data_IF_879611159010
#
_entry.id   IF_879611159010
#
_cell.length_a   1.000
_cell.length_b   1.000
_cell.length_c   1.000
_cell.angle_alpha   90.00
_cell.angle_beta   90.00
_cell.angle_gamma   90.00
#
_symmetry.space_group_name_H-M   'P 1'
#
loop_
_entity.id
_entity.type
_entity.pdbx_description
1 polymer ?
#
# COMPACT_ATOMS: atom_id res chain seq x y z
N UNK A 1 -59.67 19.92 30.29
CA UNK A 1 -58.41 18.92 29.70
C UNK A 1 -57.57 20.27 29.17
N UNK A 2 -56.20 20.34 30.28
CA UNK A 2 -55.22 21.43 29.99
C UNK A 2 -54.50 21.14 29.05
N UNK A 3 -54.91 22.40 27.57
CA UNK A 3 -53.83 22.28 26.51
C UNK A 3 -52.58 21.85 26.19
N UNK A 4 -51.53 22.09 27.60
CA UNK A 4 -50.50 21.60 27.62
C UNK A 4 -49.95 20.08 27.71
N UNK A 5 -51.16 19.51 27.94
CA UNK A 5 -51.27 18.37 28.48
C UNK A 5 -50.85 17.87 27.08
N UNK A 6 -51.58 17.79 26.07
CA UNK A 6 -51.61 17.54 24.49
C UNK A 6 -50.19 17.28 23.98
N UNK A 7 -49.79 18.88 24.07
CA UNK A 7 -48.23 19.44 23.87
C UNK A 7 -47.26 18.24 24.11
N UNK A 8 -47.56 18.38 25.58
CA UNK A 8 -46.16 17.11 26.08
C UNK A 8 -46.88 15.35 25.18
N UNK A 9 -47.56 15.15 25.33
CA UNK A 9 -47.89 13.98 24.93
C UNK A 9 -47.27 14.05 23.30
N UNK A 10 -47.76 15.19 22.07
CA UNK A 10 -47.85 15.40 20.75
C UNK A 10 -46.03 15.42 20.92
N UNK A 11 -45.32 15.85 21.78
CA UNK A 11 -43.66 16.12 21.47
C UNK A 11 -43.12 14.57 22.01
N UNK A 12 -43.50 13.43 23.10
CA UNK A 12 -43.33 12.52 23.14
C UNK A 12 -43.76 11.28 22.27
N UNK A 13 -45.00 11.56 21.26
CA UNK A 13 -45.05 10.66 20.13
C UNK A 13 -44.41 10.90 19.17
N UNK A 14 -43.86 12.52 18.80
CA UNK A 14 -43.11 12.65 17.59
C UNK A 14 -41.71 11.93 18.08
N UNK A 15 -41.35 12.58 19.61
CA UNK A 15 -40.09 11.56 19.82
C UNK A 15 -39.79 10.13 19.60
N UNK A 16 -40.65 9.35 20.00
CA UNK A 16 -41.12 8.11 19.57
C UNK A 16 -41.51 7.84 18.64
N UNK A 17 -41.92 8.32 17.48
CA UNK A 17 -41.73 8.29 15.83
C UNK A 17 -40.11 8.61 15.15
N UNK A 18 -40.07 9.40 15.76
CA UNK A 18 -38.64 9.89 15.49
C UNK A 18 -37.72 8.87 15.85
N UNK A 19 -37.90 8.08 17.02
CA UNK A 19 -36.89 6.45 17.58
C UNK A 19 -37.40 5.75 16.65
N UNK A 20 -39.17 5.17 16.23
CA UNK A 20 -38.87 4.20 15.28
C UNK A 20 -38.65 4.76 14.00
N UNK A 21 -38.54 5.80 12.90
CA UNK A 21 -37.76 5.83 11.65
C UNK A 21 -36.61 5.83 11.41
N UNK A 22 -36.05 5.59 13.34
CA UNK A 22 -34.51 5.45 13.41
C UNK A 22 -34.70 3.66 12.54
N UNK A 23 -35.62 2.97 12.03
CA UNK A 23 -34.85 1.66 11.52
C UNK A 23 -34.10 1.79 10.56
N UNK A 24 -33.61 2.69 10.21
CA UNK A 24 -32.19 2.89 9.32
C UNK A 24 -30.80 2.69 10.30
N UNK A 25 -31.02 2.70 11.36
CA UNK A 25 -29.63 2.40 12.28
C UNK A 25 -29.47 1.33 12.18
N UNK A 26 -30.08 -0.16 12.17
CA UNK A 26 -29.58 -1.53 11.68
C UNK A 26 -29.38 -1.69 10.50
N UNK A 27 -29.21 -0.77 9.54
CA UNK A 27 -29.11 -1.12 8.28
C UNK A 27 -27.77 -0.87 8.14
N UNK A 28 -26.59 -0.48 8.96
CA UNK A 28 -25.31 0.14 8.62
C UNK A 28 -24.64 -0.30 9.05
N UNK A 29 -24.55 -1.32 10.06
CA UNK A 29 -23.50 -1.62 11.50
C UNK A 29 -22.09 -1.53 11.15
N UNK A 30 -22.19 -1.68 9.92
CA UNK A 30 -20.45 -2.11 9.78
C UNK A 30 -19.80 -1.17 8.45
N UNK A 31 -20.51 -0.11 8.12
CA UNK A 31 -20.79 0.71 7.49
C UNK A 31 -19.26 1.35 7.08
N UNK A 32 -19.04 1.63 8.83
CA UNK A 32 -18.11 2.16 8.93
C UNK A 32 -16.69 1.23 8.91
N UNK A 33 -16.75 0.30 9.49
CA UNK A 33 -15.64 -0.72 9.25
C UNK A 33 -15.38 -1.31 8.14
N UNK A 34 -16.54 -1.65 7.19
CA UNK A 34 -15.73 -1.42 5.98
C UNK A 34 -15.27 -0.31 5.10
N UNK A 35 -15.74 0.48 5.35
CA UNK A 35 -15.03 2.05 4.57
C UNK A 35 -13.45 1.69 5.03
N UNK A 36 -12.87 1.61 5.76
CA UNK A 36 -11.71 1.47 6.48
C UNK A 36 -10.91 0.00 5.74
N UNK A 37 -11.84 -0.95 5.25
CA UNK A 37 -11.22 -1.99 4.28
C UNK A 37 -10.92 -1.20 3.10
N UNK A 38 -12.40 -0.08 2.56
CA UNK A 38 -12.54 -0.11 1.39
C UNK A 38 -11.35 1.01 1.28
N UNK A 39 -10.41 1.77 2.18
CA UNK A 39 -9.29 2.34 1.77
C UNK A 39 -7.81 1.86 1.95
N UNK A 40 -7.64 1.04 2.80
CA UNK A 40 -6.77 -0.58 2.47
C UNK A 40 -7.08 -0.82 0.99
N UNK A 41 -7.58 -0.93 0.67
CA UNK A 41 -8.25 -2.03 -0.84
C UNK A 41 -7.61 -0.94 -1.76
N UNK A 42 -8.11 0.44 -1.68
CA UNK A 42 -7.71 1.45 -2.05
C UNK A 42 -6.43 1.66 -2.67
N UNK A 43 -5.67 2.11 -1.59
CA UNK A 43 -4.53 2.21 -1.24
C UNK A 43 -3.76 0.82 -2.08
N UNK A 44 -3.95 -0.47 -1.86
CA UNK A 44 -3.06 -1.68 -1.65
C UNK A 44 -3.53 -1.69 -3.83
N UNK A 45 -4.57 -1.43 -4.52
CA UNK A 45 -4.97 -1.78 -5.52
C UNK A 45 -4.11 -0.42 -6.93
N UNK A 46 -3.89 0.79 -6.07
CA UNK A 46 -3.48 1.68 -6.85
C UNK A 46 -2.22 2.41 -6.46
N UNK A 47 -1.39 1.76 -6.46
CA UNK A 47 0.24 1.85 -5.81
C UNK A 47 0.62 3.01 -5.85
N UNK A 48 1.73 3.62 -5.55
CA UNK A 48 1.90 4.94 -6.29
C UNK A 48 2.76 4.34 -7.47
N UNK A 49 3.19 5.67 -8.09
CA UNK A 49 4.33 5.93 -9.33
C UNK A 49 5.77 4.97 -8.58
N UNK A 50 6.54 4.48 -9.17
CA UNK A 50 7.85 4.40 -9.29
C UNK A 50 8.96 6.38 -9.22
N UNK A 51 9.28 6.58 -8.50
CA UNK A 51 10.35 7.68 -9.04
C UNK A 51 11.11 7.85 -10.02
N UNK A 52 11.37 8.66 -10.84
CA UNK A 52 12.29 8.79 -11.91
C UNK A 52 13.18 9.60 -11.86
N UNK A 53 14.31 8.32 -12.19
CA UNK A 53 15.95 8.51 -11.73
C UNK A 53 16.45 9.12 -12.95
N UNK A 54 17.74 9.76 -12.74
CA UNK A 54 18.18 10.31 -14.29
C UNK A 54 18.98 9.81 -14.30
N UNK A 55 18.92 8.35 -14.89
CA UNK A 55 20.02 7.16 -15.72
C UNK A 55 20.58 7.40 -16.29
N UNK A 56 19.90 8.51 -17.54
CA UNK A 56 20.78 8.36 -18.55
C UNK A 56 21.58 9.84 -18.60
N UNK A 57 21.04 10.85 -17.90
CA UNK A 57 21.62 11.71 -17.87
C UNK A 57 23.05 11.66 -16.78
N UNK A 58 22.98 10.77 -15.77
CA UNK A 58 24.25 10.15 -14.76
C UNK A 58 25.37 9.43 -15.94
N UNK A 59 24.41 8.83 -17.03
CA UNK A 59 25.65 7.83 -17.84
C UNK A 59 25.85 8.88 -18.70
N UNK A 60 25.41 9.98 -19.18
CA UNK A 60 26.20 11.02 -19.92
C UNK A 60 26.99 11.63 -19.42
N UNK A 61 26.86 12.36 -18.26
CA UNK A 61 27.35 13.31 -17.30
C UNK A 61 29.34 12.19 -17.33
N UNK A 62 28.97 10.73 -16.88
CA UNK A 62 30.33 10.16 -17.08
C UNK A 62 31.04 9.69 -18.12
N UNK A 63 30.49 9.89 -19.45
CA UNK A 63 30.87 9.55 -20.61
C UNK A 63 31.36 10.53 -20.75
N UNK A 64 31.13 12.09 -20.45
CA UNK A 64 31.40 13.37 -21.10
C UNK A 64 32.75 13.11 -20.38
N UNK A 65 32.95 13.35 -18.75
CA UNK A 65 34.46 13.04 -17.99
C UNK A 65 35.50 11.97 -18.46
N UNK A 66 34.54 10.87 -18.89
CA UNK A 66 35.84 9.89 -19.49
C UNK A 66 36.62 10.23 -20.47
N UNK A 67 35.83 10.94 -21.57
CA UNK A 67 36.22 11.62 -22.53
C UNK A 67 36.80 13.17 -22.88
N UNK A 68 36.89 13.67 -21.66
CA UNK A 68 37.62 14.77 -21.19
C UNK A 68 39.32 14.23 -20.34
N UNK A 69 39.39 13.67 -20.29
CA UNK A 69 40.08 12.69 -19.24
C UNK A 69 41.32 11.69 -20.46
N UNK A 70 40.38 10.99 -21.35
CA UNK A 70 41.34 10.39 -22.49
C UNK A 70 41.45 11.99 -23.78
N UNK A 71 41.29 12.56 -24.11
CA UNK A 71 41.77 13.69 -24.57
C UNK A 71 42.30 14.63 -24.38
N UNK A 72 42.31 14.37 -22.71
CA UNK A 72 44.00 15.11 -21.82
C UNK A 72 45.04 14.25 -21.87
N UNK A 73 44.71 13.14 -22.47
CA UNK A 73 46.10 12.29 -21.97
C UNK A 73 47.43 11.72 -22.85
N UNK A 74 47.53 13.25 -23.39
CA UNK A 74 48.84 13.05 -24.33
C UNK A 74 48.97 12.14 -25.91
N UNK A 75 50.00 12.22 -26.57
CA UNK A 75 49.79 11.31 -27.95
C UNK A 75 49.56 9.88 -27.53
N UNK A 76 50.21 9.20 -26.84
CA UNK A 76 49.59 8.15 -26.99
C UNK A 76 48.25 7.28 -26.51
N UNK A 77 47.74 8.07 -26.24
CA UNK A 77 46.20 8.02 -25.91
C UNK A 77 45.50 8.19 -27.00
N UNK A 78 44.29 7.14 -27.27
CA UNK A 78 43.31 7.45 -28.17
C UNK A 78 42.28 8.36 -27.36
N UNK A 79 41.57 9.81 -28.54
CA UNK A 79 40.90 10.23 -27.94
C UNK A 79 39.98 10.40 -29.22
N UNK A 80 38.35 10.08 -28.96
CA UNK A 80 37.33 10.61 -29.78
C UNK A 80 37.04 11.53 -29.61
N UNK A 81 37.26 12.39 -30.82
CA UNK A 81 36.84 14.02 -31.08
C UNK A 81 35.61 14.16 -31.51
N UNK A 82 34.85 15.38 -31.43
CA UNK A 82 33.51 16.07 -32.03
C UNK A 82 32.81 16.56 -30.71
N UNK A 83 31.44 16.41 -31.56
CA UNK A 83 30.52 17.18 -30.47
C UNK A 83 30.20 16.01 -29.56
N UNK A 84 30.06 16.24 -28.52
CA UNK A 84 29.12 15.55 -27.34
C UNK A 84 27.65 16.64 -26.95
N UNK A 85 26.61 16.17 -26.83
CA UNK A 85 25.33 16.67 -26.11
C UNK A 85 25.15 16.01 -24.36
N UNK A 86 25.16 17.36 -24.11
CA UNK A 86 25.58 16.97 -22.38
C UNK A 86 24.05 17.66 -22.07
N UNK A 87 23.06 17.14 -21.67
CA UNK A 87 21.85 17.68 -21.25
C UNK A 87 21.19 18.80 -22.46
N UNK A 88 21.50 20.00 -22.34
CA UNK A 88 21.06 20.90 -23.38
C UNK A 88 22.17 21.98 -24.10
N UNK A 89 23.42 21.24 -23.68
CA UNK A 89 24.77 21.73 -24.24
C UNK A 89 25.58 20.79 -25.15
N UNK A 90 25.77 21.55 -26.28
CA UNK A 90 26.87 20.61 -27.31
C UNK A 90 28.40 21.08 -26.74
N UNK A 91 29.13 19.77 -26.45
CA UNK A 91 30.91 20.08 -26.14
C UNK A 91 30.87 19.66 -27.17
N UNK A 92 32.10 20.60 -27.97
CA UNK A 92 33.06 20.48 -29.00
C UNK A 92 34.44 20.11 -28.02
N UNK A 93 34.86 18.40 -28.26
CA UNK A 93 35.79 17.95 -27.40
C UNK A 93 37.19 17.46 -28.78
N UNK A 94 38.20 18.16 -28.61
CA UNK A 94 39.27 17.90 -29.48
C UNK A 94 40.45 17.40 -28.35
N UNK A 95 41.69 17.08 -28.99
CA UNK A 95 42.65 16.31 -28.16
C UNK A 95 43.51 17.54 -27.87
N UNK A 96 44.18 17.13 -26.97
CA UNK A 96 45.38 18.55 -26.24
C UNK A 96 46.24 18.17 -26.85
N UNK A 97 47.38 18.93 -27.27
CA UNK A 97 48.60 19.20 -27.66
C UNK A 97 49.68 18.85 -26.52
N UNK A 98 50.13 17.99 -26.58
CA UNK A 98 51.31 17.52 -25.47
C UNK A 98 52.04 18.66 -25.05
N UNK A 99 52.10 18.89 -23.20
CA UNK A 99 53.10 20.19 -22.94
C UNK A 99 52.65 19.97 -20.89
N UNK A 100 53.72 20.37 -20.70
CA UNK A 100 53.45 20.59 -19.26
C UNK A 100 52.00 20.76 -18.66
N UNK A 101 51.10 21.76 -19.39
CA UNK A 101 50.13 22.46 -18.81
C UNK A 101 48.71 21.01 -19.24
N UNK A 102 49.43 20.63 -20.05
CA UNK A 102 48.19 19.55 -20.63
C UNK A 102 48.10 18.67 -19.66
N UNK A 103 49.48 17.79 -19.14
CA UNK A 103 49.66 17.08 -18.05
C UNK A 103 49.18 17.13 -16.88
N UNK A 104 49.57 18.68 -16.53
CA UNK A 104 49.09 19.04 -14.78
C UNK A 104 47.24 19.28 -15.06
N UNK A 105 46.68 19.50 -16.66
CA UNK A 105 45.35 19.44 -16.77
C UNK A 105 45.16 17.81 -17.04
N UNK A 106 45.46 17.09 -17.24
CA UNK A 106 45.13 15.79 -17.22
C UNK A 106 44.87 15.03 -15.85
N UNK A 107 45.92 15.32 -14.85
CA UNK A 107 46.14 15.09 -13.81
C UNK A 107 44.75 15.41 -12.66
N UNK A 108 43.99 16.51 -12.77
CA UNK A 108 43.00 17.21 -12.15
C UNK A 108 41.79 16.56 -13.14
N UNK A 109 41.63 16.59 -13.97
CA UNK A 109 40.61 16.06 -14.97
C UNK A 109 40.58 14.53 -14.70
N UNK A 110 41.56 13.42 -14.31
CA UNK A 110 41.67 12.27 -13.82
C UNK A 110 41.34 12.08 -12.46
N UNK A 111 41.46 13.05 -11.91
CA UNK A 111 41.30 12.98 -9.91
C UNK A 111 39.35 13.36 -10.52
N UNK A 112 39.10 14.40 -10.96
CA UNK A 112 37.47 14.66 -11.35
C UNK A 112 36.58 13.31 -11.76
N UNK A 113 37.11 12.44 -12.36
CA UNK A 113 36.69 11.41 -13.49
C UNK A 113 36.98 9.92 -12.26
N UNK A 114 37.82 10.04 -11.60
CA UNK A 114 37.90 8.93 -10.62
C UNK A 114 36.47 9.21 -9.52
N UNK A 115 36.38 10.34 -8.94
CA UNK A 115 35.38 11.06 -8.00
C UNK A 115 34.37 10.78 -8.51
N UNK A 116 33.95 11.21 -10.44
CA UNK A 116 32.65 10.62 -10.66
C UNK A 116 32.23 9.25 -10.65
N UNK A 117 33.37 8.44 -11.24
CA UNK A 117 33.07 6.76 -11.26
C UNK A 117 32.62 6.56 -9.72
N UNK A 118 33.21 7.05 -8.68
CA UNK A 118 32.59 6.92 -6.93
C UNK A 118 31.29 7.04 -7.29
N UNK A 119 30.86 8.09 -7.18
CA UNK A 119 29.38 8.89 -6.99
C UNK A 119 28.63 8.11 -8.18
N UNK A 120 28.94 7.84 -9.35
CA UNK A 120 28.17 7.21 -10.22
C UNK A 120 27.58 5.71 -9.37
N UNK A 121 28.78 4.74 -8.99
CA UNK A 121 28.66 3.37 -8.13
C UNK A 121 27.89 3.76 -7.01
N UNK A 122 28.01 5.07 -6.40
CA UNK A 122 26.69 5.21 -5.18
C UNK A 122 25.34 5.18 -5.62
N UNK A 123 25.49 6.30 -7.41
CA UNK A 123 23.79 6.51 -7.76
C UNK A 123 23.32 5.46 -8.45
N UNK A 124 23.89 4.11 -8.97
CA UNK A 124 23.47 2.87 -9.03
C UNK A 124 23.52 2.27 -8.03
N UNK A 125 23.44 2.47 -7.00
CA UNK A 125 23.40 1.30 -5.91
C UNK A 125 22.14 2.01 -5.51
N UNK A 126 21.67 2.91 -5.13
CA UNK A 126 20.47 3.81 -4.81
C UNK A 126 19.46 3.57 -5.86
N UNK A 127 19.98 3.70 -7.38
CA UNK A 127 18.71 3.25 -8.17
C UNK A 127 18.33 2.06 -8.27
N UNK A 128 19.18 1.29 -7.67
CA UNK A 128 18.71 -0.45 -7.46
C UNK A 128 17.70 -0.71 -6.48
N UNK A 129 18.00 0.59 -5.06
CA UNK A 129 17.32 0.15 -4.12
C UNK A 129 16.04 0.45 -4.83
N UNK A 130 16.11 1.95 -5.07
CA UNK A 130 14.82 2.76 -5.02
C UNK A 130 13.60 1.66 -6.31
N UNK A 131 14.32 0.98 -7.37
CA UNK A 131 13.60 -0.39 -7.80
C UNK A 131 13.04 -1.10 -6.96
N UNK A 132 13.78 -1.76 -6.72
CA UNK A 132 13.56 -3.25 -5.41
C UNK A 132 12.54 -2.55 -4.58
N UNK A 133 12.77 -1.65 -4.10
CA UNK A 133 11.80 -1.52 -2.84
C UNK A 133 10.53 -0.88 -3.40
N UNK A 134 10.47 -0.04 -4.22
CA UNK A 134 9.30 0.04 -4.94
C UNK A 134 8.10 -0.84 -5.62
N UNK A 135 9.42 -2.10 -6.28
CA UNK A 135 8.40 -3.78 -6.62
C UNK A 135 8.27 -4.69 -6.08
N UNK A 136 8.93 -4.64 -4.55
CA UNK A 136 8.38 -5.32 -3.80
C UNK A 136 7.35 -4.81 -2.88
N UNK A 137 7.37 -2.91 -2.87
CA UNK A 137 6.23 -2.32 -2.09
C UNK A 137 4.94 -3.12 -2.92
N UNK A 138 4.45 -2.74 -4.06
CA UNK A 138 3.46 -3.14 -5.19
C UNK A 138 3.76 -4.82 -4.76
N UNK A 139 4.19 -5.50 -5.17
CA UNK A 139 3.59 -6.81 -4.77
C UNK A 139 3.20 -7.30 -3.51
N UNK A 140 3.69 -6.60 -2.37
CA UNK A 140 3.15 -6.72 -0.57
C UNK A 140 1.97 -6.72 -0.92
N UNK A 141 1.38 -4.85 -1.07
CA UNK A 141 0.17 -4.56 -1.56
C UNK A 141 -0.78 -5.64 -2.39
N UNK A 142 -0.69 -6.08 -3.49
CA UNK A 142 -1.54 -6.93 -4.13
C UNK A 142 -1.55 -7.79 -3.68
N UNK A 143 -0.60 -8.92 -2.87
CA UNK A 143 -0.57 -9.57 -1.75
C UNK A 143 -1.26 -9.32 -0.74
N UNK A 144 -1.43 -8.33 -0.20
CA UNK A 144 -2.14 -8.07 1.21
C UNK A 144 -4.13 -8.11 0.59
N UNK A 145 -4.51 -7.60 -0.99
CA UNK A 145 -5.48 -7.65 -1.10
C UNK A 145 -6.06 -9.14 -1.87
N UNK A 146 -4.96 -9.94 -3.01
CA UNK A 146 -5.47 -10.79 -3.82
C UNK A 146 -4.81 -12.21 -3.12
N UNK A 147 -3.83 -12.22 -2.11
CA UNK A 147 -3.44 -13.46 -1.43
C UNK A 147 -2.09 -13.28 -1.93
N UNK A 148 -1.16 -14.47 -1.45
CA UNK A 148 -0.14 -14.91 -1.73
C UNK A 148 0.00 -15.42 -3.35
N UNK A 149 1.54 -14.50 -4.04
CA UNK A 149 1.76 -14.97 -4.88
C UNK A 149 0.54 -14.00 -6.38
N UNK A 150 0.47 -12.71 -5.85
CA UNK A 150 -0.76 -12.17 -6.28
C UNK A 150 0.20 -11.32 -8.08
N UNK A 151 -0.35 -11.33 -9.38
CA UNK A 151 0.09 -11.28 -10.30
C UNK A 151 0.09 -9.76 -10.26
N UNK A 152 1.45 -9.02 -11.38
CA UNK A 152 1.65 -7.59 -11.47
C UNK A 152 0.25 -7.08 -12.14
N UNK A 153 -0.86 -7.93 -12.98
CA UNK A 153 -1.76 -6.96 -13.76
C UNK A 153 -3.15 -7.63 -13.03
N UNK A 154 -3.24 -8.04 -11.92
CA UNK A 154 -4.95 -8.63 -11.14
C UNK A 154 -5.45 -7.09 -11.05
N UNK A 155 -6.60 -7.62 -11.81
CA UNK A 155 -7.75 -6.40 -11.00
C UNK A 155 -8.80 -7.18 -10.49
N UNK A 156 -9.74 -6.04 -10.03
CA UNK A 156 -11.29 -6.83 -8.94
C UNK A 156 -12.11 -7.35 -10.49
N UNK A 157 -11.91 -7.25 -11.76
CA UNK A 157 -12.97 -8.24 -12.66
C UNK A 157 -11.75 -8.88 -13.42
N UNK A 158 -10.89 -9.20 -12.73
CA UNK A 158 -10.21 -10.46 -13.60
C UNK A 158 -9.12 -11.06 -12.52
N UNK A 159 -9.81 -11.71 -11.66
CA UNK A 159 -8.61 -12.59 -10.64
C UNK A 159 -9.14 -14.49 -11.52
N UNK A 160 -7.39 -14.96 -11.57
CA UNK A 160 -7.81 -16.43 -11.99
C UNK A 160 -7.93 -17.62 -10.99
N UNK A 161 -8.75 -18.16 -11.39
CA UNK A 161 -8.90 -19.26 -10.42
C UNK A 161 -8.07 -19.83 -8.93
N UNK A 162 -6.29 -19.90 -9.56
CA UNK A 162 -5.52 -20.38 -8.62
C UNK A 162 -5.45 -19.22 -7.48
N UNK A 163 -5.63 -18.10 -8.08
CA UNK A 163 -5.25 -17.00 -7.34
C UNK A 163 -6.80 -16.91 -6.20
N UNK A 164 -7.61 -17.27 -6.45
CA UNK A 164 -8.67 -17.19 -5.67
C UNK A 164 -9.14 -17.84 -4.21
N UNK A 165 -8.32 -18.95 -4.33
CA UNK A 165 -7.64 -19.77 -3.25
C UNK A 165 -7.03 -18.79 -2.43
N UNK A 166 -5.72 -18.11 -2.91
CA UNK A 166 -4.85 -17.51 -2.16
C UNK A 166 -5.70 -15.99 -1.39
N UNK A 167 -6.46 -15.63 -2.36
CA UNK A 167 -7.74 -14.13 -1.78
C UNK A 167 -8.56 -15.15 -0.77
N UNK A 168 -8.96 -16.01 -1.00
CA UNK A 168 -9.86 -16.32 -0.14
C UNK A 168 -9.45 -17.77 0.75
N UNK A 169 -8.62 -18.06 1.44
CA UNK A 169 -8.49 -19.56 1.95
C UNK A 169 -9.71 -20.54 2.28
N UNK A 170 -9.74 -21.74 1.71
CA UNK A 170 -10.69 -22.36 1.53
C UNK A 170 -10.57 -23.08 3.07
N UNK A 171 -11.98 -23.31 4.09
CA UNK A 171 -12.43 -24.05 4.84
C UNK A 171 -12.19 -25.84 4.13
N UNK A 172 -11.21 -26.07 4.92
CA UNK A 172 -11.81 -28.24 4.43
C UNK A 172 -13.35 -28.40 4.02
N UNK A 173 -13.09 -29.19 2.51
CA UNK A 173 -13.88 -29.49 1.83
C UNK A 173 -15.40 -30.12 2.71
N UNK A 174 -15.97 -29.23 2.44
CA UNK A 174 -17.24 -30.05 3.11
C UNK A 174 -18.45 -28.72 4.41
N UNK A 175 -17.08 -28.27 5.13
CA UNK A 175 -17.32 -27.30 6.37
C UNK A 175 -18.18 -25.90 5.71
N UNK A 176 -19.74 -26.29 5.83
CA UNK A 176 -20.08 -24.89 5.22
C UNK A 176 -20.37 -24.34 6.76
N UNK A 177 -19.34 -23.72 7.22
CA UNK A 177 -19.21 -22.49 8.49
C UNK A 177 -18.49 -21.21 8.54
N UNK A 178 -19.36 -20.12 8.58
CA UNK A 178 -18.65 -18.91 8.24
C UNK A 178 -17.42 -18.87 9.17
N UNK A 179 -17.38 -19.48 10.80
CA UNK A 179 -17.03 -18.91 11.40
C UNK A 179 -15.57 -19.58 11.31
N UNK A 180 -15.26 -20.69 10.54
CA UNK A 180 -13.78 -21.16 10.41
C UNK A 180 -13.33 -19.78 8.81
N UNK A 181 -14.06 -19.13 8.12
CA UNK A 181 -13.70 -18.47 6.80
C UNK A 181 -13.04 -16.94 7.90
N UNK A 182 -14.31 -16.93 8.76
CA UNK A 182 -14.01 -15.47 9.39
C UNK A 182 -13.29 -15.19 10.76
N UNK A 183 -13.20 -16.66 11.39
CA UNK A 183 -12.08 -16.73 12.22
C UNK A 183 -13.06 -16.95 13.75
N UNK A 184 -12.46 -18.55 14.17
CA UNK A 184 -12.97 -19.09 15.54
C UNK A 184 -11.65 -20.27 15.80
N UNK A 185 -11.27 -20.12 17.22
CA UNK A 185 -10.38 -21.60 16.95
C UNK A 185 -9.25 -21.83 16.14
N UNK A 186 -8.23 -22.61 16.82
CA UNK A 186 -6.63 -23.01 16.23
C UNK A 186 -6.91 -23.14 14.98
N UNK A 187 -8.33 -23.27 14.18
CA UNK A 187 -8.35 -23.68 12.84
C UNK A 187 -9.02 -22.52 11.95
N UNK A 188 -8.81 -21.27 12.27
CA UNK A 188 -9.27 -20.26 11.62
C UNK A 188 -8.61 -19.95 10.44
N UNK A 189 -8.54 -20.43 9.54
CA UNK A 189 -7.41 -20.50 8.53
C UNK A 189 -7.83 -19.50 7.34
N UNK A 190 -9.41 -18.53 8.04
CA UNK A 190 -9.12 -17.44 6.53
C UNK A 190 -9.23 -16.06 7.07
N UNK A 191 -9.09 -15.46 8.20
CA UNK A 191 -8.95 -14.07 9.33
C UNK A 191 -7.77 -13.58 8.95
N UNK A 192 -8.06 -12.82 8.10
CA UNK A 192 -6.66 -12.06 8.52
C UNK A 192 -5.50 -12.43 6.94
N UNK A 193 -6.22 -13.23 6.38
CA UNK A 193 -5.37 -13.78 4.94
C UNK A 193 -5.02 -12.71 3.75
N UNK A 194 -6.25 -12.34 3.50
CA UNK A 194 -6.26 -11.24 2.47
C UNK A 194 -7.48 -10.12 3.44
N UNK A 195 -7.08 -8.34 3.11
CA UNK A 195 -8.52 -7.59 3.40
C UNK A 195 -9.48 -8.02 1.94
N UNK A 196 -9.90 -8.28 0.97
CA UNK A 196 -10.68 -9.26 0.41
C UNK A 196 -11.45 -10.17 1.46
N UNK A 197 -10.63 -11.06 1.82
CA UNK A 197 -11.56 -12.39 2.74
C UNK A 197 -12.49 -11.37 4.21
N UNK A 198 -11.72 -9.93 4.47
CA UNK A 198 -11.86 -9.69 5.77
C UNK A 198 -13.20 -8.83 5.42
N UNK A 199 -13.05 -8.30 4.25
CA UNK A 199 -14.53 -7.28 3.76
C UNK A 199 -15.55 -7.80 3.79
N UNK A 200 -15.54 -9.46 2.94
CA UNK A 200 -16.45 -10.29 2.56
C UNK A 200 -17.04 -11.01 3.75
N UNK A 201 -16.30 -11.58 5.35
CA UNK A 201 -16.64 -11.56 6.54
C UNK A 201 -17.79 -10.72 7.24
N UNK A 202 -17.41 -9.62 6.90
CA UNK A 202 -18.12 -8.23 7.86
C UNK A 202 -19.36 -7.67 6.89
N UNK A 203 -19.52 -8.10 6.16
CA UNK A 203 -20.51 -8.33 4.98
C UNK A 203 -21.48 -9.00 4.16
N UNK A 204 -20.87 -9.93 4.16
CA UNK A 204 -21.90 -11.75 3.51
C UNK A 204 -22.61 -12.17 4.75
N UNK A 205 -23.44 -12.44 4.35
CA UNK A 205 -24.87 -13.00 5.35
C UNK A 205 -24.65 -15.04 4.75
N UNK A 206 -24.74 -15.54 6.01
CA UNK A 206 -25.15 -17.02 5.57
C UNK A 206 -26.64 -17.03 5.27
N UNK A 207 -26.56 -17.93 3.93
CA UNK A 207 -27.66 -18.48 3.09
C UNK A 207 -28.76 -19.14 4.21
N UNK A 208 -29.85 -19.43 4.49
CA UNK A 208 -30.82 -20.18 5.00
C UNK A 208 -31.03 -19.65 6.94
N UNK A 209 -30.53 -18.96 7.73
CA UNK A 209 -30.81 -18.58 8.35
C UNK A 209 -31.91 -17.87 9.10
N UNK A 210 -32.73 -18.43 10.25
CA UNK A 210 -33.36 -18.17 10.81
C UNK A 210 -34.04 -15.86 10.91
N UNK A 211 -34.89 -15.99 10.46
CA UNK A 211 -35.72 -14.61 10.52
C UNK A 211 -34.51 -13.32 10.44
N UNK A 212 -34.18 -12.85 9.06
CA UNK A 212 -33.50 -11.51 8.68
C UNK A 212 -33.71 -10.48 9.57
N UNK A 213 -32.95 -10.18 10.03
CA UNK A 213 -33.35 -8.32 11.01
C UNK A 213 -31.99 -7.70 10.62
N UNK A 214 -30.74 -8.41 10.37
CA UNK A 214 -29.35 -7.49 9.80
C UNK A 214 -29.78 -7.75 8.59
N UNK A 215 -30.09 -7.12 7.62
CA UNK A 215 -30.59 -6.95 6.04
C UNK A 215 -29.23 -6.62 5.24
N UNK A 216 -28.61 -5.21 5.94
CA UNK A 216 -27.52 -4.44 5.29
C UNK A 216 -26.58 -4.04 6.51
N UNK A 217 -25.90 -5.06 6.40
CA UNK A 217 -24.94 -4.66 7.76
C UNK A 217 -23.73 -3.68 6.95
N UNK A 218 -23.32 -3.94 5.77
CA UNK A 218 -22.56 -2.76 4.87
C UNK A 218 -23.04 -1.88 4.46
N UNK A 219 -24.20 -1.39 4.72
CA UNK A 219 -24.98 -0.44 3.97
C UNK A 219 -25.87 -0.54 2.19
N UNK A 220 -25.96 -2.07 1.97
CA UNK A 220 -25.93 -2.88 0.69
C UNK A 220 -27.41 -2.55 0.79
N UNK A 221 -28.31 -1.95 -0.34
CA UNK A 221 -29.36 -2.47 0.06
C UNK A 221 -30.30 -3.78 -0.43
N UNK A 222 -29.56 -4.41 -0.64
CA UNK A 222 -29.93 -5.82 -0.76
C UNK A 222 -28.75 -6.64 0.02
N UNK A 223 -29.12 -8.11 0.79
CA UNK A 223 -28.45 -8.93 1.15
C UNK A 223 -26.99 -9.21 0.67
N UNK A 224 -25.87 -9.25 0.77
CA UNK A 224 -24.95 -10.09 0.03
C UNK A 224 -25.20 -11.60 0.59
N UNK A 225 -25.69 -13.04 0.16
CA UNK A 225 -25.31 -14.03 0.83
C UNK A 225 -24.45 -14.60 -0.66
N UNK A 226 -24.24 -15.28 0.69
CA UNK A 226 -22.02 -16.56 0.54
C UNK A 226 -23.42 -17.82 0.61
N UNK A 227 -23.68 -18.75 -0.50
CA UNK A 227 -23.85 -20.18 -0.66
C UNK A 227 -22.70 -20.68 -0.85
N UNK A 228 -22.67 -22.04 0.16
CA UNK A 228 -22.20 -23.08 0.49
C UNK A 228 -20.42 -22.79 1.29
N UNK A 229 -20.28 -21.33 1.48
CA UNK A 229 -19.07 -20.98 1.44
C UNK A 229 -17.75 -21.77 0.58
N UNK A 230 -18.12 -21.74 -0.15
CA UNK A 230 -16.90 -21.51 -1.51
C UNK A 230 -16.12 -20.51 -1.82
N UNK A 231 -15.10 -20.88 -2.41
CA UNK A 231 -14.24 -19.56 -2.73
C UNK A 231 -14.57 -18.69 -3.90
N UNK A 232 -15.32 -19.52 -4.98
CA UNK A 232 -16.14 -18.72 -5.56
C UNK A 232 -17.15 -18.24 -5.08
N UNK A 233 -17.53 -18.22 -4.55
CA UNK A 233 -19.04 -17.42 -4.16
C UNK A 233 -19.07 -16.29 -2.32
N UNK A 234 -17.53 -16.88 -2.33
CA UNK A 234 -16.65 -15.89 -1.41
C UNK A 234 -16.22 -14.45 -2.64
N UNK A 235 -15.54 -14.67 -4.06
CA UNK A 235 -15.28 -13.55 -5.33
C UNK A 235 -16.79 -13.10 -5.13
N UNK A 236 -17.99 -13.87 -5.11
CA UNK A 236 -18.74 -13.25 -5.78
C UNK A 236 -19.63 -11.98 -5.05
N UNK A 237 -19.51 -12.74 -3.70
CA UNK A 237 -19.98 -11.73 -2.38
C UNK A 237 -18.77 -10.45 -2.54
N UNK A 238 -17.61 -10.86 -2.17
CA UNK A 238 -16.43 -8.89 -2.16
C UNK A 238 -16.75 -8.48 -3.62
N UNK A 239 -17.22 -8.85 -4.92
CA UNK A 239 -17.64 -8.23 -5.98
C UNK A 239 -18.61 -7.36 -6.04
N UNK A 240 -19.60 -7.74 -5.23
CA UNK A 240 -20.99 -6.96 -4.70
C UNK A 240 -20.51 -6.24 -3.71
N UNK A 241 -19.42 -6.11 -2.83
CA UNK A 241 -19.09 -5.21 -1.59
C UNK A 241 -17.91 -4.19 -1.90
N UNK A 242 -17.23 -4.42 -3.21
CA UNK A 242 -16.44 -3.52 -3.02
C UNK A 242 -16.41 -2.61 -4.42
N UNK A 243 -17.70 -2.80 -4.48
CA UNK A 243 -18.08 -1.87 -5.46
C UNK A 243 -18.90 -0.05 -4.75
N UNK A 244 -19.20 -0.72 -3.32
CA UNK A 244 -19.59 -0.19 -2.44
C UNK A 244 -18.44 1.10 -2.07
N UNK A 245 -17.04 0.52 -2.40
CA UNK A 245 -15.91 1.44 -2.19
C UNK A 245 -15.50 2.71 -2.91
N UNK A 246 -15.38 3.90 -2.59
CA UNK A 246 -15.34 5.06 -2.98
C UNK A 246 -14.14 4.72 -3.56
N UNK A 247 -14.32 5.64 -5.42
CA UNK A 247 -13.69 4.91 -5.81
C UNK A 247 -12.68 6.53 -6.56
N UNK A 248 -12.81 7.79 -6.31
CA UNK A 248 -12.10 8.86 -5.95
C UNK A 248 -10.70 8.79 -5.92
N UNK A 249 -9.93 9.29 -6.73
CA UNK A 249 -8.48 9.07 -6.92
C UNK A 249 -7.96 10.07 -5.62
N UNK A 250 -6.92 9.19 -4.48
CA UNK A 250 -6.02 9.26 -3.50
C UNK A 250 -4.79 9.37 -3.90
N UNK A 251 -3.86 10.53 -3.43
CA UNK A 251 -2.74 9.69 -2.93
C UNK A 251 -2.22 8.75 -1.94
N UNK A 252 -1.68 7.93 -2.89
CA UNK A 252 -0.89 6.58 -2.21
C UNK A 252 0.83 6.85 -1.84
N UNK A 253 0.83 6.58 -0.42
CA UNK A 253 2.15 6.77 0.14
C UNK A 253 2.73 6.44 1.42
N UNK A 254 3.19 6.31 2.10
CA UNK A 254 3.84 5.56 3.09
C UNK A 254 3.17 6.04 4.18
N UNK A 255 2.26 7.29 4.21
CA UNK A 255 2.15 8.30 5.21
C UNK A 255 0.42 7.51 5.30
N UNK A 256 -0.12 7.16 3.93
CA UNK A 256 -1.62 7.01 3.49
C UNK A 256 -1.99 5.78 4.55
N UNK A 257 -0.73 4.89 3.72
CA UNK A 257 -0.66 3.25 4.30
C UNK A 257 -1.09 3.16 5.79
N UNK A 258 -0.04 4.12 6.49
CA UNK A 258 0.17 4.27 7.91
C UNK A 258 -0.96 4.42 8.68
N UNK A 259 -1.83 5.51 8.13
CA UNK A 259 -2.78 6.04 8.45
C UNK A 259 -3.59 4.60 8.26
N UNK A 260 -4.11 4.48 7.56
CA UNK A 260 -4.88 3.63 7.39
C UNK A 260 -4.92 2.41 8.41
N UNK A 261 -3.91 1.97 7.97
CA UNK A 261 -3.64 0.96 9.39
C UNK A 261 -4.03 1.52 11.15
N UNK A 262 -3.58 2.35 11.05
CA UNK A 262 -4.33 3.04 12.27
C UNK A 262 -5.69 3.11 12.42
N UNK A 263 -6.43 3.47 11.17
CA UNK A 263 -7.44 3.66 11.58
C UNK A 263 -8.25 2.44 11.73
N UNK A 264 -7.67 1.13 11.23
CA UNK A 264 -7.54 -0.32 11.47
C UNK A 264 -7.56 -0.76 13.00
N UNK A 265 -6.48 -0.52 13.49
CA UNK A 265 -6.38 -0.44 14.96
C UNK A 265 -6.71 0.39 15.93
N UNK A 266 -7.64 1.28 15.53
CA UNK A 266 -8.67 2.17 16.13
C UNK A 266 -10.01 1.24 16.38
N UNK A 267 -10.58 1.00 15.01
CA UNK A 267 -11.33 0.04 15.40
C UNK A 267 -11.70 -1.42 15.60
N UNK A 268 -10.55 -2.17 15.72
CA UNK A 268 -10.58 -3.49 16.53
C UNK A 268 -11.47 -3.20 18.02
N UNK A 269 -12.45 -4.02 18.40
CA UNK A 269 -12.59 -4.27 19.54
C UNK A 269 -11.44 -4.04 20.78
N UNK A 270 -11.64 -3.54 21.70
CA UNK A 270 -11.01 -2.91 22.77
C UNK A 270 -11.25 -4.09 23.86
N UNK A 271 -10.63 -4.35 25.07
CA UNK A 271 -10.49 -5.19 26.24
C UNK A 271 -11.57 -3.89 26.94
N UNK A 272 -12.30 -4.15 26.89
CA UNK A 272 -13.62 -2.86 27.40
C UNK A 272 -14.53 -4.00 29.30
N UNK A 273 -14.37 -3.40 29.65
CA UNK A 273 -15.73 -4.31 31.14
C UNK A 273 -16.99 -4.25 30.63
N UNK A 274 -17.36 -5.47 31.36
CA UNK A 274 -18.83 -5.97 30.53
C UNK A 274 -20.23 -5.08 30.37
N UNK A 275 -19.85 -3.75 30.62
CA UNK A 275 -20.80 -3.31 30.57
C UNK A 275 -21.17 -1.97 29.82
N UNK A 276 -20.62 -2.02 28.62
CA UNK A 276 -21.26 -1.10 27.43
C UNK A 276 -22.54 -1.73 26.94
N UNK A 277 -23.01 -0.84 25.94
CA UNK A 277 -24.38 -1.31 25.16
C UNK A 277 -23.60 -1.52 23.81
N UNK A 278 -22.15 -1.38 23.55
CA UNK A 278 -21.72 -1.42 22.07
C UNK A 278 -20.34 -2.57 22.31
N UNK A 279 -20.81 -3.71 23.04
CA UNK A 279 -19.52 -5.08 22.79
C UNK A 279 -19.40 -5.24 21.37
N UNK A 280 -17.71 -4.14 21.25
CA UNK A 280 -16.83 -4.97 20.47
C UNK A 280 -16.07 -6.04 21.29
N UNK A 281 -16.02 -7.28 21.23
CA UNK A 281 -15.20 -7.93 21.50
C UNK A 281 -14.06 -7.76 21.66
N UNK A 282 -13.06 -8.22 21.93
CA UNK A 282 -11.64 -7.73 22.32
C UNK A 282 -11.17 -8.24 20.91
N UNK A 283 -9.92 -7.68 20.14
CA UNK A 283 -9.35 -7.91 18.80
C UNK A 283 -10.42 -8.15 17.88
N UNK A 284 -11.98 -8.36 17.82
CA UNK A 284 -12.78 -8.50 16.62
C UNK A 284 -12.97 -7.36 16.05
N UNK A 285 -12.94 -7.18 14.81
CA UNK A 285 -14.02 -6.13 13.71
C UNK A 285 -15.36 -6.16 13.62
N UNK A 286 -16.24 -5.55 13.36
CA UNK A 286 -17.41 -5.72 13.07
C UNK A 286 -18.45 -5.72 13.64
N UNK A 287 -19.84 -6.10 13.83
CA UNK A 287 -21.31 -6.27 14.60
C UNK A 287 -20.71 -7.85 15.07
N UNK A 288 -20.96 -7.45 16.49
CA UNK A 288 -21.33 -8.83 17.39
C UNK A 288 -22.50 -8.74 17.90
N UNK A 289 -23.44 -10.04 18.08
CA UNK A 289 -24.48 -10.45 18.76
C UNK A 289 -23.91 -10.67 19.98
N UNK A 290 -24.96 -11.19 20.78
CA UNK A 290 -25.12 -11.10 22.54
C UNK A 290 -23.64 -12.29 22.96
N UNK A 291 -23.39 -13.18 21.87
CA UNK A 291 -22.86 -13.79 22.51
C UNK A 291 -21.09 -14.07 21.52
N UNK A 292 -20.18 -13.08 21.76
CA UNK A 292 -19.01 -13.16 21.12
C UNK A 292 -18.18 -14.39 21.50
N UNK A 293 -18.49 -15.70 21.91
CA UNK A 293 -17.86 -16.60 22.40
C UNK A 293 -17.85 -17.47 21.01
N UNK A 294 -19.00 -17.47 20.03
CA UNK A 294 -19.29 -18.25 18.89
C UNK A 294 -19.25 -17.44 18.05
N UNK A 295 -18.10 -16.77 17.72
CA UNK A 295 -17.21 -16.53 16.74
C UNK A 295 -17.97 -15.72 16.04
N UNK A 296 -17.62 -15.11 14.57
CA UNK A 296 -17.88 -14.81 13.25
C UNK A 296 -19.14 -15.35 12.37
N UNK A 297 -19.80 -16.30 12.76
CA UNK A 297 -20.83 -17.04 11.74
C UNK A 297 -21.63 -16.56 11.39
N UNK A 298 -21.82 -15.63 10.73
CA UNK A 298 -22.25 -14.93 9.27
C UNK A 298 -24.09 -14.75 9.59
N UNK A 299 -24.45 -15.37 10.84
CA UNK A 299 -25.73 -15.33 11.11
C UNK A 299 -26.98 -14.01 11.07
N UNK A 300 -28.00 -14.08 10.78
CA UNK A 300 -28.53 -12.98 11.33
C UNK A 300 -29.87 -12.60 11.92
N UNK A 301 -29.86 -13.70 12.83
CA UNK A 301 -30.78 -13.87 14.23
C UNK A 301 -30.35 -12.88 15.45
N UNK A 302 -30.56 -13.19 16.57
CA UNK A 302 -30.48 -12.17 17.83
C UNK A 302 -29.29 -11.96 18.30
N UNK A 303 -28.72 -13.70 17.41
CA UNK A 303 -26.54 -13.41 18.04
C UNK A 303 -26.15 -13.29 16.46
N UNK A 304 -26.52 -12.45 15.78
CA UNK A 304 -25.98 -11.85 14.31
C UNK A 304 -23.68 -11.74 14.49
N UNK A 305 -23.76 -12.32 13.91
CA UNK A 305 -22.02 -12.16 14.43
C UNK A 305 -21.14 -12.07 12.57
N UNK A 306 -21.39 -10.55 12.19
CA UNK A 306 -20.75 -9.98 10.96
C UNK A 306 -19.67 -9.55 10.74
N UNK A 307 -18.11 -10.39 11.13
CA UNK A 307 -17.20 -9.45 11.71
C UNK A 307 -15.95 -10.57 11.05
N UNK A 308 -15.02 -9.75 11.71
CA UNK A 308 -13.68 -10.47 11.43
C UNK A 308 -12.73 -10.96 13.49
N UNK A 309 -12.63 -11.84 13.54
CA UNK A 309 -12.22 -12.67 14.60
C UNK A 309 -10.54 -12.74 14.47
N UNK A 310 -9.72 -12.20 15.23
CA UNK A 310 -8.22 -12.01 15.14
C UNK A 310 -8.07 -12.28 16.49
N UNK A 311 -8.58 -12.50 17.57
CA UNK A 311 -8.00 -13.29 18.88
C UNK A 311 -6.75 -14.27 18.91
N UNK A 312 -7.42 -15.30 18.11
CA UNK A 312 -6.29 -16.37 17.99
C UNK A 312 -4.84 -15.88 17.59
N UNK A 313 -4.59 -14.61 16.20
CA UNK A 313 -3.93 -14.36 15.46
C UNK A 313 -3.21 -13.68 16.42
N UNK A 314 -3.93 -12.32 16.68
CA UNK A 314 -3.06 -11.24 17.52
C UNK A 314 -2.67 -11.16 18.98
N UNK A 315 -3.45 -12.15 19.74
CA UNK A 315 -3.09 -13.26 20.91
C UNK A 315 -3.34 -13.59 21.25
N UNK A 316 -2.45 -14.90 20.26
CA UNK A 316 -2.20 -16.62 20.66
C UNK A 316 -2.13 -16.96 22.29
N UNK A 317 -1.64 -16.54 23.04
CA UNK A 317 -1.62 -17.05 24.49
C UNK A 317 -2.83 -16.35 25.57
N UNK A 318 -3.61 -15.60 25.28
CA UNK A 318 -4.79 -15.01 25.80
C UNK A 318 -4.12 -13.60 26.72
N UNK A 319 -3.05 -13.70 26.69
CA UNK A 319 -2.00 -12.61 27.70
C UNK A 319 -2.47 -10.81 27.74
N UNK A 320 -3.22 -10.53 26.74
CA UNK A 320 -3.64 -9.19 26.57
C UNK A 320 -2.87 -8.85 25.69
N UNK A 321 -2.03 -9.79 25.07
CA UNK A 321 -0.57 -9.27 23.97
C UNK A 321 -1.45 -8.83 22.54
N UNK A 322 -1.21 -7.60 21.85
CA UNK A 322 -1.34 -6.81 20.50
C UNK A 322 -0.35 -6.86 19.94
N UNK A 323 -0.24 -8.00 19.16
CA UNK A 323 0.99 -8.03 17.62
C UNK A 323 -0.48 -8.03 16.75
N UNK A 324 -0.74 -6.95 15.78
CA UNK A 324 -1.26 -6.40 14.81
C UNK A 324 -0.33 -7.04 13.24
N UNK A 325 1.00 -7.04 13.68
CA UNK A 325 1.56 -8.08 12.95
C UNK A 325 1.85 -9.33 12.36
N UNK A 326 0.65 -9.98 13.06
CA UNK A 326 0.28 -11.48 12.94
C UNK A 326 -0.39 -11.58 11.96
N UNK A 327 -1.65 -10.55 12.06
CA UNK A 327 -2.18 -10.31 10.56
C UNK A 327 -1.93 -10.31 9.50
N UNK A 328 -2.10 -11.09 8.40
CA UNK A 328 -0.97 -11.30 7.25
C UNK A 328 -0.96 -10.05 5.97
N UNK A 329 -2.12 -9.57 5.70
CA UNK A 329 -2.73 -8.40 5.00
C UNK A 329 -1.98 -7.34 5.97
N UNK A 330 -1.74 -7.07 7.28
CA UNK A 330 -1.38 -5.86 7.81
C UNK A 330 0.03 -6.08 7.45
N UNK A 331 0.41 -7.13 7.68
CA UNK A 331 1.90 -6.91 8.31
C UNK A 331 2.52 -7.23 6.08
N UNK A 332 1.58 -7.32 5.80
CA UNK A 332 2.23 -6.50 4.51
C UNK A 332 1.96 -5.59 3.88
N UNK A 333 0.83 -4.95 4.10
CA UNK A 333 0.54 -3.18 4.02
C UNK A 333 1.84 -2.40 4.95
N UNK A 334 1.77 -2.90 5.92
CA UNK A 334 3.03 -2.19 6.70
C UNK A 334 4.21 -1.99 6.18
N UNK A 335 4.81 -3.08 5.33
CA UNK A 335 6.21 -3.38 5.24
C UNK A 335 6.45 -2.78 3.99
N UNK A 336 4.75 -2.67 3.01
CA UNK A 336 5.06 -2.05 1.82
C UNK A 336 5.14 -0.45 2.18
N UNK A 337 4.99 0.30 3.34
CA UNK A 337 4.99 1.59 3.59
C UNK A 337 6.23 1.37 4.08
N UNK A 338 6.60 0.47 4.76
CA UNK A 338 8.32 0.76 4.87
C UNK A 338 9.29 0.36 3.84
N UNK A 339 9.30 -0.18 2.96
CA UNK A 339 9.41 0.06 1.58
C UNK A 339 9.22 1.02 0.27
N UNK A 340 8.63 1.69 0.71
CA UNK A 340 8.01 3.05 0.17
C UNK A 340 9.22 4.05 0.62
N UNK A 341 9.16 3.99 1.90
CA UNK A 341 10.29 5.15 2.30
C UNK A 341 11.12 4.76 2.45
N UNK A 342 11.98 3.65 2.22
CA UNK A 342 13.27 3.18 1.60
C UNK A 342 13.52 3.68 0.31
N UNK A 343 12.37 3.49 -0.48
CA UNK A 343 12.35 4.24 -1.96
C UNK A 343 12.60 5.56 -2.40
N UNK A 344 12.13 6.22 -1.68
CA UNK A 344 12.07 7.51 -1.17
C UNK A 344 12.91 8.40 -0.91
N UNK A 345 13.38 7.65 0.30
CA UNK A 345 14.54 7.72 0.97
C UNK A 345 16.09 7.83 -0.27
N UNK A 346 16.09 6.71 -0.70
CA UNK A 346 17.16 6.25 -1.60
C UNK A 346 16.73 6.64 -3.17
N UNK A 347 15.55 7.46 -3.70
CA UNK A 347 15.22 8.36 -5.06
C UNK A 347 15.86 9.90 -4.69
N UNK A 348 16.10 10.82 -3.12
CA UNK A 348 16.60 11.82 -3.53
C UNK A 348 17.81 11.45 -2.60
N UNK A 349 18.55 10.23 -2.11
CA UNK A 349 19.94 10.72 -2.27
C UNK A 349 20.45 10.04 -3.30
N UNK A 350 20.07 9.60 -4.42
CA UNK A 350 20.73 9.19 -5.86
C UNK A 350 20.37 10.72 -6.71
N UNK A 351 19.12 11.82 -6.14
CA UNK A 351 19.25 12.74 -7.35
C UNK A 351 20.18 13.41 -6.78
N UNK A 352 20.43 14.03 -5.00
CA UNK A 352 21.84 14.70 -4.79
C UNK A 352 23.28 13.89 -5.45
N UNK A 353 23.70 12.76 -5.23
CA UNK A 353 24.23 12.31 -6.21
C UNK A 353 24.46 13.09 -7.61
N UNK A 354 23.19 12.75 -8.39
CA UNK A 354 23.50 13.21 -9.41
C UNK A 354 23.51 14.77 -9.50
N UNK A 355 22.98 15.73 -8.58
CA UNK A 355 23.86 17.18 -8.83
C UNK A 355 24.79 17.40 -8.65
N UNK A 356 25.88 16.15 -7.59
CA UNK A 356 27.05 16.29 -7.54
C UNK A 356 28.47 15.97 -9.10
N UNK A 357 27.73 15.05 -9.52
CA UNK A 357 28.02 14.96 -10.93
C UNK A 357 28.18 15.75 -11.86
N UNK A 358 27.28 16.41 -12.05
CA UNK A 358 26.72 17.78 -12.74
C UNK A 358 27.90 18.76 -12.33
N UNK A 359 27.96 19.16 -10.86
CA UNK A 359 28.99 19.99 -10.98
C UNK A 359 30.01 19.51 -11.11
N UNK A 360 30.49 18.38 -10.74
CA UNK A 360 32.35 17.62 -11.13
C UNK A 360 32.18 17.90 -12.75
N UNK A 361 31.53 17.71 -14.22
CA UNK A 361 31.09 17.66 -15.07
C UNK A 361 31.13 19.54 -15.75
N UNK A 362 30.48 20.29 -14.90
CA UNK A 362 31.11 21.38 -15.01
C UNK A 362 32.89 21.85 -14.30
N UNK A 363 33.08 21.43 -13.11
CA UNK A 363 34.57 21.68 -13.15
C UNK A 363 35.16 21.35 -14.30
N UNK A 364 35.37 19.83 -15.18
CA UNK A 364 35.94 19.25 -15.56
C UNK A 364 35.72 20.01 -17.10
N UNK A 365 34.84 20.27 -17.68
CA UNK A 365 34.84 21.10 -18.53
C UNK A 365 35.06 22.59 -18.97
N UNK A 366 35.61 23.73 -17.52
CA UNK A 366 35.77 24.54 -17.09
C UNK A 366 37.92 24.48 -17.26
N UNK A 367 38.17 23.58 -16.76
CA UNK A 367 39.32 23.32 -16.73
C UNK A 367 40.14 22.74 -17.95
N UNK A 368 38.85 21.75 -18.61
CA UNK A 368 39.20 21.45 -20.13
C UNK A 368 39.73 22.85 -21.18
N UNK A 369 38.20 23.63 -20.54
CA UNK A 369 38.35 24.65 -21.85
C UNK A 369 39.65 25.71 -21.64
N UNK A 370 40.10 26.11 -20.06
CA UNK A 370 41.18 26.56 -19.74
C UNK A 370 42.31 26.35 -20.75
N UNK A 371 42.72 24.81 -21.09
CA UNK A 371 44.16 23.96 -21.40
C UNK A 371 43.20 24.02 -23.08
N UNK A 372 42.07 24.19 -23.66
CA UNK A 372 42.31 24.16 -25.08
C UNK A 372 42.30 25.78 -25.84
N UNK A 373 42.44 26.73 -25.28
CA UNK A 373 42.46 27.72 -24.78
C UNK A 373 41.28 28.59 -25.74
N UNK A 374 40.31 27.99 -25.29
CA UNK A 374 39.32 28.26 -25.77
C UNK A 374 38.26 29.29 -24.44
N UNK A 375 38.55 30.35 -24.17
CA UNK A 375 37.45 30.70 -23.38
C UNK A 375 36.06 30.89 -23.34
N UNK A 376 35.74 30.02 -22.13
CA UNK A 376 34.20 29.49 -22.44
C UNK A 376 33.22 30.79 -23.03
N UNK A 377 32.15 30.52 -23.79
CA UNK A 377 30.99 31.39 -23.88
C UNK A 377 30.05 31.48 -23.11
N UNK A 378 30.21 32.76 -22.58
CA UNK A 378 29.15 33.68 -21.85
C UNK A 378 27.41 32.84 -22.30
#
# INVERSE_FOLDING_TARGET
MNPLNAKVLLLHVCAIIALKNVQGIESRINTRDLNIFCQLDYLATHPPSKPVLPDESTEKLLGLLLRLRNCTAGEAHACEEGMVEVEHETVNITKLTESDHQAALHQRIQRLASKMERLKQSFDRHASTVTESYDKAVKHLRESVYGSGAVPNVTRGSVAAGQLAEMFKPVEEGSQHMDKFCGKAAAANGAGVTISNDMMCMCAIRVGGSAARITHACGLKNSVAMEGYEVGHAYDAWGKIVILCDTSERAVDAAALRGALRSFSNSLGFLGKEDSPQYKSPHMLGSMGRHPKDGCTGDMGFQASLCVDYRTLIDPEDEGTRNLRMIPWYNLVASAADLLDQGNNAAEAAARLHSQMQAIAEVALSIYYEGSGKVGCE
#
